data_IF_656271761495
#
_entry.id   IF_656271761495
#
_cell.length_a   1.000
_cell.length_b   1.000
_cell.length_c   1.000
_cell.angle_alpha   90.00
_cell.angle_beta   90.00
_cell.angle_gamma   90.00
#
_symmetry.space_group_name_H-M   'P 1'
#
loop_
_entity.id
_entity.type
_entity.pdbx_description
1 polymer ?
#
# COMPACT_ATOMS: atom_id res chain seq x y z
N UNK A 1 -47.66 1.95 -44.40
CA UNK A 1 -46.20 2.66 -44.19
C UNK A 1 -46.01 2.41 -43.13
N UNK A 2 -45.45 1.51 -42.96
CA UNK A 2 -44.78 0.81 -41.61
C UNK A 2 -43.51 1.56 -41.96
N UNK A 3 -43.26 2.42 -40.57
CA UNK A 3 -42.25 3.42 -40.24
C UNK A 3 -40.91 2.92 -40.11
N UNK A 4 -40.15 2.48 -40.77
CA UNK A 4 -38.79 1.47 -40.33
C UNK A 4 -38.36 2.16 -39.63
N UNK A 5 -38.46 2.33 -38.08
CA UNK A 5 -37.42 2.73 -36.66
C UNK A 5 -36.00 2.06 -36.97
N UNK A 6 -35.49 2.76 -37.78
CA UNK A 6 -33.86 2.47 -37.86
C UNK A 6 -33.36 2.11 -36.37
N UNK A 7 -33.09 1.61 -35.41
CA UNK A 7 -32.24 0.96 -34.27
C UNK A 7 -30.92 1.58 -34.83
N UNK A 8 -30.90 2.44 -34.12
CA UNK A 8 -29.64 3.53 -34.06
C UNK A 8 -28.81 2.61 -33.11
N UNK A 9 -27.55 1.78 -33.89
CA UNK A 9 -26.99 1.44 -33.25
C UNK A 9 -25.91 2.19 -32.75
N UNK A 10 -26.00 1.89 -31.50
CA UNK A 10 -25.06 2.37 -30.03
C UNK A 10 -23.44 2.49 -30.52
N UNK A 11 -23.02 3.86 -30.79
CA UNK A 11 -21.57 4.42 -31.20
C UNK A 11 -20.46 3.18 -30.58
N UNK A 12 -19.47 2.79 -31.86
CA UNK A 12 -18.22 2.73 -31.69
C UNK A 12 -17.61 2.97 -30.47
N UNK A 13 -17.63 2.53 -29.15
CA UNK A 13 -16.06 3.24 -28.52
C UNK A 13 -14.34 3.13 -29.60
N UNK A 14 -14.03 4.11 -29.33
CA UNK A 14 -12.69 4.20 -29.85
C UNK A 14 -11.29 3.43 -29.18
N UNK A 15 -9.92 4.01 -29.28
CA UNK A 15 -9.10 3.60 -28.50
C UNK A 15 -9.09 5.25 -27.21
N UNK A 16 -9.06 4.47 -25.87
CA UNK A 16 -9.03 4.97 -24.73
C UNK A 16 -7.05 4.94 -24.15
N UNK A 17 -6.38 5.69 -24.50
CA UNK A 17 -5.27 5.33 -24.08
C UNK A 17 -5.49 5.93 -22.28
N UNK A 18 -4.72 5.45 -21.85
CA UNK A 18 -3.73 5.46 -20.43
C UNK A 18 -3.20 7.16 -20.25
N UNK A 19 -3.23 8.14 -18.51
CA UNK A 19 -2.46 8.58 -18.69
C UNK A 19 -1.25 8.61 -18.23
N UNK A 20 -0.42 8.61 -19.96
CA UNK A 20 1.49 8.52 -19.45
C UNK A 20 1.71 9.44 -18.06
N UNK A 21 1.51 10.75 -17.79
CA UNK A 21 2.02 11.15 -16.72
C UNK A 21 1.69 10.70 -15.24
N UNK A 22 0.66 10.11 -15.39
CA UNK A 22 0.41 9.28 -13.89
C UNK A 22 0.94 8.01 -14.35
N UNK A 23 0.90 7.29 -15.20
CA UNK A 23 1.73 6.04 -15.69
C UNK A 23 3.21 6.17 -15.19
N UNK A 24 3.77 7.38 -15.70
CA UNK A 24 5.52 7.70 -14.80
C UNK A 24 5.24 7.65 -13.75
N UNK A 25 4.80 8.49 -13.24
CA UNK A 25 4.96 8.32 -11.23
C UNK A 25 4.39 7.25 -10.80
N UNK A 26 3.74 6.11 -11.26
CA UNK A 26 3.33 4.76 -10.84
C UNK A 26 4.35 4.61 -11.14
N UNK A 27 5.32 4.17 -12.24
CA UNK A 27 6.41 3.26 -12.21
C UNK A 27 7.65 3.52 -10.97
N UNK A 28 7.42 5.01 -10.54
CA UNK A 28 8.32 4.99 -9.66
C UNK A 28 8.15 5.05 -8.18
N UNK A 29 6.63 5.29 -7.90
CA UNK A 29 6.39 5.38 -6.56
C UNK A 29 5.48 3.95 -6.20
N UNK A 30 5.81 2.81 -7.03
CA UNK A 30 5.24 1.30 -7.26
C UNK A 30 6.24 0.76 -5.89
N UNK A 31 7.85 0.44 -5.93
CA UNK A 31 8.71 0.01 -6.12
C UNK A 31 8.86 0.92 -4.67
N UNK A 32 8.75 2.00 -4.54
CA UNK A 32 9.17 2.61 -3.38
C UNK A 32 8.18 2.41 -2.11
N UNK A 33 7.37 2.08 -2.84
CA UNK A 33 6.21 1.61 -1.49
C UNK A 33 6.53 0.23 -1.13
N UNK A 34 7.17 -1.14 -2.37
CA UNK A 34 7.20 -1.68 -1.88
C UNK A 34 8.61 -2.45 -0.94
N UNK A 35 9.60 -1.52 -1.23
CA UNK A 35 10.37 -1.49 -0.58
C UNK A 35 10.70 -0.90 1.19
N UNK A 36 9.73 -0.09 1.04
CA UNK A 36 9.28 0.98 2.49
C UNK A 36 8.68 -0.31 3.26
N UNK A 37 7.69 -1.29 2.51
CA UNK A 37 6.62 -2.07 2.78
C UNK A 37 7.62 -3.33 4.04
N UNK A 38 8.32 -3.90 2.21
CA UNK A 38 9.66 -4.93 3.24
C UNK A 38 10.50 -4.49 4.33
N UNK A 39 11.24 -3.64 4.22
CA UNK A 39 11.71 -2.64 5.26
C UNK A 39 11.04 -2.56 6.60
N UNK A 40 9.97 -2.34 6.60
CA UNK A 40 8.96 -2.34 7.82
C UNK A 40 8.90 -3.83 8.55
N UNK A 41 8.64 -4.73 7.37
CA UNK A 41 8.53 -5.97 7.75
C UNK A 41 9.61 -6.65 8.60
N UNK A 42 10.62 -6.27 8.11
CA UNK A 42 12.08 -6.48 8.53
C UNK A 42 12.22 -5.98 10.03
N UNK A 43 11.97 -4.84 9.95
CA UNK A 43 12.30 -4.08 11.47
C UNK A 43 11.65 -4.81 12.10
N UNK A 44 10.57 -4.97 12.09
CA UNK A 44 9.22 -5.10 12.92
C UNK A 44 9.50 -6.88 13.71
N UNK A 45 10.21 -7.66 12.70
CA UNK A 45 10.17 -9.57 12.62
C UNK A 45 12.02 -8.86 13.78
N UNK A 46 13.06 -8.14 13.52
CA UNK A 46 13.90 -7.68 14.04
C UNK A 46 13.79 -7.44 15.86
N UNK A 47 12.79 -6.52 15.84
CA UNK A 47 12.93 -6.24 17.29
C UNK A 47 11.49 -7.55 17.89
N UNK A 48 10.97 -8.08 17.45
CA UNK A 48 10.64 -9.26 17.84
C UNK A 48 11.50 -10.33 18.22
N UNK A 49 12.37 -10.59 17.81
CA UNK A 49 14.07 -10.79 18.29
C UNK A 49 14.58 -10.74 19.07
N UNK A 50 14.98 -9.13 19.50
CA UNK A 50 15.73 -8.73 20.02
C UNK A 50 14.88 -8.28 21.72
N UNK A 51 13.38 -8.43 21.58
CA UNK A 51 13.07 -8.90 23.07
C UNK A 51 13.37 -9.30 23.80
N UNK A 52 13.46 -9.31 24.98
CA UNK A 52 14.25 -10.44 25.86
C UNK A 52 13.05 -10.65 26.75
N UNK A 53 13.33 -11.95 27.48
CA UNK A 53 11.92 -12.85 28.03
C UNK A 53 11.73 -12.07 28.98
N UNK A 54 10.45 -12.32 29.28
CA UNK A 54 9.81 -11.41 30.76
C UNK A 54 10.51 -12.09 31.79
N UNK A 55 11.23 -10.77 32.67
CA UNK A 55 11.73 -11.09 33.93
C UNK A 55 11.04 -9.83 34.61
N UNK A 56 10.65 -10.00 36.00
CA UNK A 56 10.23 -9.22 37.32
C UNK A 56 11.36 -8.01 37.60
N UNK A 57 10.76 -6.81 36.55
CA UNK A 57 11.34 -5.82 36.59
C UNK A 57 12.71 -5.37 35.12
N UNK A 58 13.48 -3.94 35.23
CA UNK A 58 13.87 -3.43 34.23
C UNK A 58 13.46 -3.20 32.94
N UNK A 59 11.79 -2.99 32.71
CA UNK A 59 11.42 -3.19 31.46
C UNK A 59 10.81 -1.99 30.55
N UNK A 60 11.98 -0.72 31.39
CA UNK A 60 12.04 0.48 30.65
C UNK A 60 12.83 -0.16 29.23
N UNK A 61 13.60 -0.59 28.74
CA UNK A 61 13.94 -0.72 27.64
C UNK A 61 13.04 -1.68 26.75
N UNK A 62 12.08 -2.58 27.39
CA UNK A 62 11.01 -2.98 26.82
C UNK A 62 10.04 -2.27 25.97
N UNK A 63 9.68 -1.24 26.93
CA UNK A 63 8.64 -0.41 26.83
C UNK A 63 9.13 0.77 25.80
N UNK A 64 10.75 0.70 25.66
CA UNK A 64 10.86 1.12 24.17
C UNK A 64 10.92 0.66 23.22
N UNK A 65 11.07 -0.24 22.90
CA UNK A 65 11.18 -1.60 22.07
C UNK A 65 9.30 -1.64 21.65
N UNK A 66 8.76 -1.50 22.58
CA UNK A 66 7.24 -1.86 21.91
C UNK A 66 6.84 -0.52 21.47
N UNK A 67 7.42 1.11 22.33
CA UNK A 67 7.00 2.05 21.42
C UNK A 67 7.12 2.57 19.64
N UNK A 68 8.71 1.69 19.50
CA UNK A 68 8.94 1.70 18.33
C UNK A 68 8.26 0.23 17.38
N UNK A 69 8.30 -0.66 17.82
CA UNK A 69 7.66 -1.68 17.32
C UNK A 69 6.11 -1.22 17.34
N UNK A 70 5.24 -0.43 18.05
CA UNK A 70 4.18 0.16 17.40
C UNK A 70 4.28 1.23 16.10
N UNK A 71 5.28 1.93 16.15
CA UNK A 71 5.43 3.14 15.17
C UNK A 71 5.63 2.57 14.04
N UNK A 72 6.52 1.48 13.75
CA UNK A 72 6.91 0.64 12.53
C UNK A 72 5.51 -0.25 12.25
N UNK A 73 4.60 -0.38 12.85
CA UNK A 73 3.20 -1.26 12.50
C UNK A 73 2.33 -0.30 12.37
N UNK A 74 2.49 1.23 12.84
CA UNK A 74 1.61 2.29 11.72
C UNK A 74 1.99 2.46 10.54
N UNK A 75 3.52 3.18 10.53
CA UNK A 75 3.86 2.72 8.99
C UNK A 75 3.71 1.83 8.18
N UNK A 76 3.59 0.62 8.48
CA UNK A 76 3.35 -0.33 7.72
C UNK A 76 1.98 -0.31 7.05
N UNK A 77 1.45 -0.19 7.83
CA UNK A 77 -0.27 0.11 7.73
C UNK A 77 -0.50 1.23 7.21
N UNK A 78 -0.24 2.24 6.79
CA UNK A 78 -0.32 3.22 6.61
C UNK A 78 0.08 2.57 4.17
N UNK A 79 1.33 2.16 4.59
CA UNK A 79 1.88 1.92 3.46
C UNK A 79 0.64 1.07 2.43
N UNK A 80 0.39 0.05 3.31
CA UNK A 80 -0.55 -1.13 2.84
C UNK A 80 -1.78 -0.60 2.34
N UNK A 81 -2.50 0.83 3.10
CA UNK A 81 -3.18 1.53 2.46
C UNK A 81 -2.93 2.48 1.71
N UNK A 82 -1.82 3.25 1.54
CA UNK A 82 -1.73 3.64 -0.42
C UNK A 82 -1.51 2.64 -1.18
N UNK A 83 -0.73 1.69 -0.95
CA UNK A 83 -0.83 0.45 -1.82
C UNK A 83 -2.41 0.57 -2.58
N UNK A 84 -3.39 0.12 -1.47
CA UNK A 84 -4.58 -0.40 -2.05
C UNK A 84 -5.54 0.59 -2.83
N UNK A 85 -4.89 2.09 -2.62
CA UNK A 85 -5.44 3.55 -3.14
C UNK A 85 -5.00 3.67 -4.62
N UNK A 86 -4.06 3.18 -5.08
CA UNK A 86 -3.29 3.35 -6.34
C UNK A 86 -4.22 1.84 -6.76
N UNK A 87 -4.41 0.94 -6.25
CA UNK A 87 -5.22 -0.16 -6.97
C UNK A 87 -6.57 0.13 -7.06
N UNK A 88 -7.33 1.01 -6.74
CA UNK A 88 -8.69 1.60 -6.30
C UNK A 88 -8.97 2.56 -7.86
#
# INVERSE_FOLDING_TARGET
>A
METDKEEKKAPKCGFLKENEKIHKILNTVLPEIRTLREGCALIITWIHHVIPKIEDGNDFGVSVQEKVLERVTAIKTKVETTQTNINK
#
